data_IF_289689183550
#
_entry.id   IF_289689183550
#
_cell.length_a   1.000
_cell.length_b   1.000
_cell.length_c   1.000
_cell.angle_alpha   90.00
_cell.angle_beta   90.00
_cell.angle_gamma   90.00
#
_symmetry.space_group_name_H-M   'P 1'
#
loop_
_entity.id
_entity.type
_entity.pdbx_description
1 polymer ?
#
# COMPACT_ATOMS: atom_id res chain seq x y z
N UNK A 1 -11.32 16.30 -85.47
CA UNK A 1 -10.87 15.14 -84.64
C UNK A 1 -10.18 15.91 -83.42
N UNK A 2 -10.85 16.33 -82.01
CA UNK A 2 -10.32 17.18 -81.02
C UNK A 2 -9.97 16.11 -80.18
N UNK A 3 -9.17 16.81 -79.19
CA UNK A 3 -8.50 15.84 -77.82
C UNK A 3 -9.27 15.81 -76.98
N UNK A 4 -8.96 14.60 -76.49
CA UNK A 4 -9.76 14.11 -75.69
C UNK A 4 -8.98 14.79 -74.04
N UNK A 5 -9.65 15.70 -73.13
CA UNK A 5 -9.51 15.78 -71.75
C UNK A 5 -9.91 14.87 -70.72
N UNK A 6 -8.29 14.51 -70.41
CA UNK A 6 -8.99 13.22 -69.24
C UNK A 6 -8.44 14.02 -67.41
N UNK A 7 -8.92 15.08 -67.71
CA UNK A 7 -8.90 15.62 -65.79
C UNK A 7 -9.30 14.60 -64.67
N UNK A 8 -7.92 13.87 -64.11
CA UNK A 8 -7.87 12.71 -62.90
C UNK A 8 -8.79 14.04 -62.16
N UNK A 9 -9.87 13.42 -61.30
CA UNK A 9 -10.20 13.75 -59.74
C UNK A 9 -9.10 13.28 -58.86
N UNK A 10 -8.07 14.06 -58.33
CA UNK A 10 -7.26 13.78 -57.12
C UNK A 10 -8.73 14.06 -56.14
N UNK A 11 -9.06 12.89 -55.18
CA UNK A 11 -9.61 12.80 -54.12
C UNK A 11 -8.51 13.10 -53.31
N UNK A 12 -9.27 14.18 -52.83
CA UNK A 12 -8.49 14.59 -51.12
C UNK A 12 -8.59 13.45 -49.83
N UNK A 13 -7.61 13.01 -49.58
CA UNK A 13 -7.99 11.81 -48.41
C UNK A 13 -8.00 12.72 -47.13
N UNK A 14 -8.84 13.30 -46.52
CA UNK A 14 -9.21 13.94 -45.58
C UNK A 14 -8.52 12.65 -44.44
N UNK A 15 -7.61 13.34 -43.69
CA UNK A 15 -7.47 12.36 -42.51
C UNK A 15 -8.39 12.62 -41.19
N UNK A 16 -9.16 11.82 -40.74
CA UNK A 16 -9.61 12.11 -39.66
C UNK A 16 -8.86 12.95 -38.82
N UNK A 17 -9.53 13.38 -37.78
CA UNK A 17 -8.86 13.76 -36.26
C UNK A 17 -8.55 12.52 -35.91
N UNK A 18 -7.31 12.71 -34.76
CA UNK A 18 -7.09 11.65 -34.23
C UNK A 18 -8.13 11.37 -32.59
N UNK A 19 -9.16 10.54 -32.70
CA UNK A 19 -9.62 10.14 -31.63
C UNK A 19 -8.78 10.82 -30.15
N UNK A 20 -9.68 11.23 -29.09
CA UNK A 20 -9.16 11.31 -28.00
C UNK A 20 -8.56 10.58 -27.80
N UNK A 21 -6.98 10.54 -27.18
CA UNK A 21 -5.82 9.64 -26.61
C UNK A 21 -6.90 9.31 -25.58
N UNK A 22 -7.04 7.97 -24.79
CA UNK A 22 -7.20 7.29 -23.53
C UNK A 22 -6.31 7.82 -23.12
N UNK A 23 -6.07 9.06 -22.35
CA UNK A 23 -5.16 8.99 -21.06
C UNK A 23 -5.51 8.29 -20.11
N UNK A 24 -4.60 6.79 -20.10
CA UNK A 24 -5.11 5.46 -19.08
C UNK A 24 -4.80 6.11 -17.66
N UNK A 25 -5.37 6.87 -17.24
CA UNK A 25 -5.36 7.80 -15.24
C UNK A 25 -4.48 6.30 -14.95
N UNK A 26 -3.54 6.64 -14.15
CA UNK A 26 -2.48 6.26 -13.82
C UNK A 26 -3.63 5.65 -12.30
N UNK A 27 -3.65 4.12 -11.88
CA UNK A 27 -4.32 3.76 -11.27
C UNK A 27 -3.62 4.27 -9.97
N UNK A 28 -4.09 5.05 -9.06
CA UNK A 28 -3.30 5.68 -7.30
C UNK A 28 -4.22 5.38 -6.58
N UNK A 29 -3.44 4.32 -5.54
CA UNK A 29 -3.76 4.24 -3.96
C UNK A 29 -2.71 4.79 -3.67
N UNK A 30 -3.65 5.67 -2.05
CA UNK A 30 -3.67 6.48 -1.07
C UNK A 30 -2.91 5.81 -0.15
N UNK A 31 -2.58 6.29 1.08
CA UNK A 31 -2.04 5.88 2.51
C UNK A 31 -1.87 6.84 3.49
N UNK A 32 -2.90 6.74 4.45
CA UNK A 32 -3.15 7.41 5.58
C UNK A 32 -2.80 6.72 6.93
N UNK A 33 -2.10 7.21 7.64
CA UNK A 33 -2.55 6.36 9.49
C UNK A 33 -3.45 7.63 9.99
N UNK A 34 -3.88 6.33 11.04
CA UNK A 34 -4.51 7.35 11.54
C UNK A 34 -4.28 7.84 13.00
N UNK A 35 -2.90 7.27 13.70
CA UNK A 35 -2.58 8.23 15.01
C UNK A 35 -3.66 8.25 16.38
N UNK A 36 -3.06 9.19 16.59
CA UNK A 36 -3.55 9.97 17.76
C UNK A 36 -5.16 10.78 17.04
N UNK A 37 -5.33 10.88 16.02
CA UNK A 37 -6.19 11.92 15.12
C UNK A 37 -7.09 11.71 16.10
N UNK A 38 -8.23 12.91 16.15
CA UNK A 38 -9.94 12.81 16.25
C UNK A 38 -10.75 12.28 15.11
N UNK A 39 -11.64 11.97 15.74
CA UNK A 39 -12.07 10.83 14.00
C UNK A 39 -12.52 11.79 13.11
N UNK A 40 -13.19 13.47 13.64
CA UNK A 40 -13.22 14.68 12.40
C UNK A 40 -12.40 14.80 11.58
N UNK A 41 -11.24 14.80 11.85
CA UNK A 41 -9.48 14.97 11.67
C UNK A 41 -9.78 14.10 10.55
N UNK A 42 -9.81 12.88 10.79
CA UNK A 42 -9.41 11.78 9.93
C UNK A 42 -10.41 12.08 9.07
N UNK A 43 -11.79 11.54 8.59
CA UNK A 43 -12.57 12.22 8.07
C UNK A 43 -12.72 13.26 7.10
N UNK A 44 -12.01 14.78 7.75
CA UNK A 44 -11.45 15.59 6.82
C UNK A 44 -10.65 15.46 5.84
N UNK A 45 -9.46 14.38 6.13
CA UNK A 45 -8.34 14.30 5.24
C UNK A 45 -8.72 13.41 4.36
N UNK A 46 -9.98 11.77 4.25
CA UNK A 46 -10.46 11.47 3.68
C UNK A 46 -11.00 11.82 2.65
N UNK A 47 -12.21 13.40 2.84
CA UNK A 47 -12.85 13.76 2.12
C UNK A 47 -12.16 14.78 0.99
N UNK A 48 -10.77 15.70 1.47
CA UNK A 48 -10.24 16.60 1.11
C UNK A 48 -9.73 15.40 -0.43
N UNK A 49 -9.33 14.40 -0.12
CA UNK A 49 -8.50 13.74 -1.33
C UNK A 49 -9.90 12.78 -2.00
N UNK A 50 -11.26 13.05 -1.70
CA UNK A 50 -11.95 12.62 -2.20
C UNK A 50 -11.79 10.51 -1.87
N UNK A 51 -11.38 10.16 -0.90
CA UNK A 51 -11.81 8.86 -0.73
C UNK A 51 -12.74 7.72 -0.88
N UNK A 52 -12.87 7.59 -0.78
CA UNK A 52 -14.27 6.47 -1.13
C UNK A 52 -14.26 5.16 -0.42
N UNK A 53 -13.02 4.81 -0.50
CA UNK A 53 -12.82 3.47 0.58
C UNK A 53 -11.92 3.63 1.21
N UNK A 54 -11.56 3.16 2.42
CA UNK A 54 -10.65 2.71 3.40
C UNK A 54 -10.41 1.05 3.56
N UNK A 55 -9.00 0.55 3.04
CA UNK A 55 -8.68 -0.03 3.55
C UNK A 55 -7.81 -0.54 4.55
N UNK A 56 -8.45 -1.05 5.63
CA UNK A 56 -7.65 -1.13 6.89
C UNK A 56 -6.61 -2.43 7.25
N UNK A 57 -5.31 -2.29 7.14
CA UNK A 57 -4.04 -3.01 6.45
C UNK A 57 -3.15 -3.73 7.97
N UNK A 58 -4.31 -3.05 9.02
CA UNK A 58 -3.55 -3.59 10.36
C UNK A 58 -3.98 -5.21 10.71
N UNK A 59 -2.62 -5.76 11.12
CA UNK A 59 -3.28 -7.12 11.36
C UNK A 59 -4.52 -7.01 12.61
N UNK A 60 -4.33 -6.20 13.45
CA UNK A 60 -5.26 -5.99 14.74
C UNK A 60 -5.66 -4.99 14.66
N UNK A 61 -7.02 -4.32 13.91
CA UNK A 61 -7.88 -3.07 13.76
C UNK A 61 -8.44 -3.03 15.51
N UNK A 62 -7.72 -3.04 17.06
CA UNK A 62 -8.24 -2.32 17.87
C UNK A 62 -6.79 -1.85 18.51
N UNK A 63 -7.92 -0.73 18.89
CA UNK A 63 -6.70 0.17 20.22
C UNK A 63 -7.64 0.44 21.05
N UNK A 64 -6.84 0.05 22.54
CA UNK A 64 -6.86 0.66 23.81
C UNK A 64 -7.51 2.74 23.95
N UNK A 65 -6.40 3.28 23.24
CA UNK A 65 -5.71 4.32 23.06
C UNK A 65 -6.79 5.38 22.29
N UNK A 66 -7.28 4.69 21.31
CA UNK A 66 -7.91 5.08 20.29
C UNK A 66 -9.10 4.33 19.53
N UNK A 67 -10.04 4.20 20.62
CA UNK A 67 -11.22 3.48 20.27
C UNK A 67 -12.26 3.85 19.40
N UNK A 68 -12.21 4.97 18.59
CA UNK A 68 -12.80 5.34 17.51
C UNK A 68 -12.13 4.73 16.43
N UNK A 69 -11.04 4.29 16.56
CA UNK A 69 -10.82 3.59 14.94
C UNK A 69 -10.22 1.96 15.43
N UNK A 70 -11.50 1.51 16.28
CA UNK A 70 -11.89 -0.10 16.25
C UNK A 70 -12.19 -0.30 15.10
N UNK A 71 -12.43 -1.66 14.83
CA UNK A 71 -12.77 -2.12 13.44
C UNK A 71 -14.37 -1.82 13.56
N UNK A 72 -15.42 -2.82 14.12
CA UNK A 72 -16.59 -1.83 14.24
C UNK A 72 -16.96 -0.60 14.64
N UNK A 73 -16.32 0.28 15.14
CA UNK A 73 -16.73 1.80 15.01
C UNK A 73 -16.30 2.38 13.92
N UNK A 74 -14.69 2.04 13.75
CA UNK A 74 -14.48 3.03 12.47
C UNK A 74 -15.26 2.32 11.16
N UNK A 75 -15.38 1.18 11.10
CA UNK A 75 -16.64 0.31 10.28
C UNK A 75 -17.97 1.28 9.82
N UNK A 76 -18.87 2.01 11.58
CA UNK A 76 -19.89 2.22 11.32
C UNK A 76 -19.66 4.01 10.86
N UNK A 77 -18.83 4.31 11.77
CA UNK A 77 -18.79 6.02 11.24
C UNK A 77 -17.91 6.17 9.88
N UNK A 78 -17.15 5.44 9.19
CA UNK A 78 -17.34 5.60 7.42
C UNK A 78 -18.37 4.92 6.72
N UNK A 79 -19.08 4.14 7.15
CA UNK A 79 -20.47 3.78 6.25
C UNK A 79 -21.33 5.04 6.42
N UNK A 80 -22.01 5.68 7.41
CA UNK A 80 -22.17 7.14 7.65
C UNK A 80 -21.97 8.03 6.86
N UNK A 81 -20.49 8.21 6.82
CA UNK A 81 -19.98 9.14 6.32
C UNK A 81 -19.76 8.78 4.47
N UNK A 82 -20.69 7.66 4.14
CA UNK A 82 -20.62 7.14 2.76
C UNK A 82 -19.29 6.73 2.10
N UNK A 83 -18.10 6.17 3.24
CA UNK A 83 -16.77 5.92 2.37
C UNK A 83 -16.78 4.03 3.08
N UNK A 84 -16.51 3.44 2.02
CA UNK A 84 -16.74 1.73 1.93
C UNK A 84 -15.34 1.54 3.14
N UNK A 85 -15.41 0.68 3.60
CA UNK A 85 -14.64 -0.58 4.97
C UNK A 85 -13.85 -1.55 4.48
N UNK A 86 -12.93 -1.88 4.12
CA UNK A 86 -12.48 -3.24 4.13
C UNK A 86 -11.29 -4.09 4.79
N UNK A 87 -11.50 -4.89 5.76
CA UNK A 87 -9.62 -5.27 6.44
C UNK A 87 -9.26 -6.25 5.92
N UNK A 88 -8.15 -6.12 5.11
CA UNK A 88 -7.17 -6.93 4.98
C UNK A 88 -6.26 -7.22 5.77
N UNK A 89 -6.31 -8.59 6.07
CA UNK A 89 -5.17 -9.36 7.08
C UNK A 89 -4.21 -9.06 7.01
N UNK A 90 -4.44 -9.78 5.39
CA UNK A 90 -2.94 -10.67 4.62
C UNK A 90 -2.45 -9.45 4.40
N UNK A 91 -2.15 -8.14 4.22
CA UNK A 91 -1.49 -7.41 3.89
C UNK A 91 -1.03 -6.57 5.57
N UNK A 92 -1.18 -7.48 6.75
CA UNK A 92 -0.95 -6.86 8.27
C UNK A 92 0.52 -7.08 8.81
N UNK A 93 0.84 -5.84 9.20
CA UNK A 93 2.05 -5.61 9.63
C UNK A 93 3.27 -6.68 10.60
N UNK A 94 2.32 -7.41 11.62
CA UNK A 94 2.60 -8.11 12.52
C UNK A 94 3.25 -9.53 12.22
N UNK A 95 5.00 -9.37 11.67
CA UNK A 95 5.48 -10.56 10.73
C UNK A 95 6.42 -10.89 11.41
N UNK A 96 6.95 -11.90 11.58
CA UNK A 96 8.21 -12.46 12.24
C UNK A 96 9.24 -12.53 10.82
N UNK A 97 10.94 -12.05 11.60
CA UNK A 97 11.69 -12.54 10.26
C UNK A 97 12.40 -13.86 10.39
N UNK A 98 12.08 -14.05 9.17
CA UNK A 98 12.89 -15.48 9.31
C UNK A 98 14.77 -15.42 9.40
N UNK A 99 15.37 -16.62 9.69
CA UNK A 99 16.51 -16.56 10.07
C UNK A 99 17.66 -16.33 9.28
N UNK A 100 17.02 -16.78 7.55
CA UNK A 100 17.78 -16.72 6.32
C UNK A 100 17.47 -16.06 5.11
N UNK A 101 16.82 -14.69 6.46
CA UNK A 101 16.01 -13.48 5.36
C UNK A 101 17.15 -12.66 4.65
N UNK A 102 16.78 -12.82 3.15
CA UNK A 102 17.63 -11.58 2.10
C UNK A 102 17.14 -10.33 2.54
N UNK A 103 16.68 -10.01 3.47
CA UNK A 103 15.93 -8.79 3.60
C UNK A 103 17.11 -8.03 4.89
N UNK A 104 18.34 -8.26 5.00
CA UNK A 104 19.16 -8.01 6.06
C UNK A 104 19.50 -6.37 5.85
N UNK A 105 18.85 -5.77 4.57
CA UNK A 105 19.18 -3.95 5.09
C UNK A 105 18.28 -3.39 5.79
N UNK A 106 17.38 -4.22 5.94
CA UNK A 106 16.05 -3.82 7.24
C UNK A 106 16.91 -3.88 8.72
N UNK A 107 17.59 -2.61 9.53
CA UNK A 107 17.90 -3.01 11.05
C UNK A 107 16.86 -3.29 11.81
N UNK A 108 15.93 -2.90 11.30
CA UNK A 108 14.41 -3.02 11.91
C UNK A 108 13.43 -4.02 11.77
N UNK A 109 13.71 -5.08 12.87
CA UNK A 109 13.28 -6.57 13.06
C UNK A 109 11.96 -6.90 11.88
N UNK A 110 11.10 -6.14 12.95
CA UNK A 110 9.40 -5.74 12.01
C UNK A 110 9.16 -5.74 10.55
N UNK A 111 10.08 -4.73 10.49
CA UNK A 111 10.32 -4.57 8.84
C UNK A 111 10.55 -5.39 8.02
N UNK A 112 12.21 -6.27 8.73
CA UNK A 112 12.49 -7.05 8.03
C UNK A 112 11.55 -8.52 7.76
N UNK A 113 10.69 -8.92 8.50
CA UNK A 113 9.88 -9.78 8.85
C UNK A 113 8.61 -9.57 8.21
N UNK A 114 7.87 -8.39 7.67
CA UNK A 114 7.47 -8.00 6.75
C UNK A 114 8.10 -7.99 5.26
N UNK A 115 9.49 -7.63 5.01
CA UNK A 115 10.06 -7.79 3.90
C UNK A 115 9.10 -9.40 3.59
N UNK A 116 10.35 -10.08 4.47
CA UNK A 116 10.07 -11.50 4.09
C UNK A 116 8.89 -12.30 3.88
N UNK A 117 7.14 -11.76 4.47
CA UNK A 117 6.34 -12.02 4.11
C UNK A 117 5.95 -11.41 2.87
N UNK A 118 6.60 -10.65 2.32
CA UNK A 118 6.19 -9.83 0.99
C UNK A 118 6.55 -10.72 -0.22
N UNK A 119 7.58 -11.91 0.11
CA UNK A 119 7.62 -13.31 -0.63
C UNK A 119 6.58 -14.46 -1.05
N UNK A 120 5.77 -14.03 -0.01
CA UNK A 120 4.86 -15.23 0.08
C UNK A 120 3.55 -14.65 -0.65
N UNK A 121 2.87 -16.41 -1.01
CA UNK A 121 1.40 -16.06 -2.23
C UNK A 121 0.65 -15.57 -0.97
N UNK A 122 0.60 -15.52 0.11
CA UNK A 122 -0.42 -15.05 0.72
C UNK A 122 -0.22 -13.19 0.37
N UNK A 123 0.54 -12.73 0.98
CA UNK A 123 0.63 -11.47 0.78
C UNK A 123 0.59 -10.73 -0.87
N UNK A 124 0.80 -11.42 -1.95
CA UNK A 124 0.92 -11.72 -3.42
C UNK A 124 -1.10 -11.26 -2.97
N UNK A 125 -1.65 -12.48 -3.07
CA UNK A 125 -2.96 -12.61 -2.56
C UNK A 125 -4.11 -11.68 -1.99
N UNK A 126 -3.47 -10.95 -0.73
CA UNK A 126 -3.68 -9.77 -0.36
C UNK A 126 -3.58 -8.58 -1.40
N UNK A 127 -1.98 -7.89 -2.01
CA UNK A 127 -1.89 -7.07 -2.98
C UNK A 127 -3.12 -7.05 -3.87
N UNK A 128 -3.07 -8.10 -4.49
CA UNK A 128 -4.13 -8.44 -5.89
C UNK A 128 -5.36 -8.04 -4.95
N UNK A 129 -5.54 -8.60 -4.20
CA UNK A 129 -7.64 -7.96 -3.85
C UNK A 129 -7.63 -6.42 -3.58
N UNK A 130 -6.27 -5.58 -3.16
CA UNK A 130 -5.97 -4.17 -2.87
C UNK A 130 -6.08 -4.00 -4.10
N UNK A 131 -5.41 -4.49 -4.91
CA UNK A 131 -5.54 -3.70 -6.82
C UNK A 131 -6.65 -3.75 -7.34
N UNK A 132 -7.36 -5.01 -6.93
CA UNK A 132 -8.84 -5.16 -7.40
C UNK A 132 -9.85 -4.27 -6.67
N UNK A 133 -9.64 -3.70 -5.44
CA UNK A 133 -10.55 -2.90 -4.80
C UNK A 133 -10.44 -1.03 -5.46
N UNK A 134 -8.85 -1.25 -5.57
CA UNK A 134 -8.85 0.37 -5.72
C UNK A 134 -8.96 0.67 -7.33
N UNK A 135 -9.07 -0.58 -8.23
CA UNK A 135 -9.90 0.17 -9.41
C UNK A 135 -10.83 0.08 -9.89
N UNK A 136 -11.85 -0.08 -8.17
CA UNK A 136 -13.30 0.51 -8.30
C UNK A 136 -14.05 1.35 -7.94
N UNK A 137 -12.68 1.92 -7.19
CA UNK A 137 -12.83 2.91 -6.14
C UNK A 137 -11.68 3.69 -5.41
N UNK A 138 -11.82 5.21 -5.73
CA UNK A 138 -10.49 5.86 -5.26
C UNK A 138 -10.05 5.26 -3.48
N UNK A 139 -9.66 4.84 -3.26
CA UNK A 139 -9.17 4.04 -2.10
C UNK A 139 -7.76 4.15 -1.80
N UNK A 140 -7.72 4.36 0.00
CA UNK A 140 -6.29 4.66 0.66
C UNK A 140 -6.58 3.06 1.62
N UNK A 141 -5.17 2.84 1.29
CA UNK A 141 -4.77 1.86 2.76
C UNK A 141 -4.59 2.30 4.34
N UNK A 142 -5.06 1.76 5.28
CA UNK A 142 -5.05 2.59 6.24
C UNK A 142 -3.80 1.77 7.55
N UNK A 143 -3.07 2.44 8.14
CA UNK A 143 -2.74 1.99 9.55
C UNK A 143 -2.69 2.78 10.71
N UNK A 144 -2.13 2.06 12.27
CA UNK A 144 -2.41 2.83 13.22
C UNK A 144 -1.14 4.23 13.09
N UNK A 145 0.27 3.84 12.31
CA UNK A 145 1.06 4.79 12.23
C UNK A 145 1.05 5.73 11.64
N UNK A 146 1.71 7.52 12.18
CA UNK A 146 1.19 8.76 11.24
C UNK A 146 2.21 8.40 10.08
N UNK A 147 3.90 8.13 10.52
CA UNK A 147 4.82 8.38 9.68
C UNK A 147 4.61 7.28 8.46
N UNK A 148 4.69 7.61 7.49
CA UNK A 148 4.67 6.37 6.60
C UNK A 148 6.34 5.28 6.48
N UNK A 149 6.49 5.90 6.70
CA UNK A 149 8.01 5.46 6.66
C UNK A 149 8.61 4.86 7.98
N UNK A 150 7.83 4.98 9.03
CA UNK A 150 7.77 4.22 10.70
C UNK A 150 6.83 2.80 9.59
N UNK A 151 6.17 2.90 8.85
CA UNK A 151 5.08 1.86 8.82
C UNK A 151 5.35 0.62 7.83
N UNK A 152 4.86 -0.36 7.94
CA UNK A 152 4.53 -1.63 6.44
C UNK A 152 4.05 -1.01 5.60
N UNK A 153 2.80 0.21 5.42
CA UNK A 153 2.41 0.39 4.63
C UNK A 153 3.68 1.18 3.39
N UNK A 154 4.78 1.40 4.09
CA UNK A 154 5.53 2.19 3.13
C UNK A 154 6.60 0.81 2.31
N UNK A 155 6.31 -0.57 2.87
CA UNK A 155 6.59 -1.67 1.45
C UNK A 155 5.80 -2.08 0.84
N UNK A 156 3.71 -1.96 1.61
CA UNK A 156 3.10 -2.31 0.55
C UNK A 156 3.24 -1.18 -0.47
N UNK A 157 3.39 0.17 -0.21
CA UNK A 157 3.72 1.10 -1.27
C UNK A 157 5.04 0.89 -2.22
N UNK A 158 5.67 0.18 -1.60
CA UNK A 158 6.84 -0.37 -2.73
C UNK A 158 6.16 -1.17 -3.36
N UNK A 159 5.62 -2.28 -3.44
CA UNK A 159 5.06 -3.68 -3.81
C UNK A 159 3.99 -3.03 -5.13
N UNK A 160 3.56 -1.76 -4.61
CA UNK A 160 2.50 -1.37 -5.74
C UNK A 160 3.40 -0.75 -6.84
N UNK A 161 4.36 0.41 -5.83
CA UNK A 161 5.26 1.16 -7.20
C UNK A 161 5.83 0.35 -7.98
N UNK A 162 6.71 -1.07 -7.47
CA UNK A 162 7.11 -2.07 -8.37
C UNK A 162 6.45 -2.25 -9.64
N UNK A 163 4.95 -2.35 -9.33
CA UNK A 163 3.61 -2.92 -10.50
C UNK A 163 3.14 -1.70 -11.24
N UNK A 164 3.89 -0.66 -11.48
CA UNK A 164 3.51 0.20 -11.91
C UNK A 164 2.10 0.83 -11.75
N UNK A 165 1.93 0.34 -10.42
CA UNK A 165 0.78 1.58 -9.57
C UNK A 165 1.35 2.75 -8.40
N UNK A 166 0.43 3.92 -8.70
CA UNK A 166 1.12 5.16 -7.63
C UNK A 166 0.59 4.97 -6.22
N UNK A 167 1.56 4.82 -5.55
CA UNK A 167 1.20 5.05 -4.03
C UNK A 167 1.49 6.76 -3.60
N UNK A 168 0.55 7.27 -3.05
CA UNK A 168 0.67 8.45 -2.56
C UNK A 168 0.10 8.50 -1.02
N UNK A 169 1.24 9.27 -0.48
CA UNK A 169 0.83 9.55 1.58
C UNK A 169 0.02 10.45 1.17
N UNK A 170 -0.71 10.61 2.10
CA UNK A 170 -1.51 11.93 2.49
C UNK A 170 -1.23 12.50 3.70
N UNK A 171 -0.64 13.34 3.83
CA UNK A 171 -0.26 14.39 4.96
C UNK A 171 -0.99 15.18 5.24
N UNK A 172 -1.95 15.93 4.64
CA UNK A 172 -2.91 17.09 5.44
C UNK A 172 -3.66 16.97 4.17
N UNK A 173 -4.91 18.46 4.72
CA UNK A 173 -5.86 17.95 3.50
C UNK A 173 -5.48 18.81 2.29
N UNK A 174 -4.36 19.11 2.10
CA UNK A 174 -3.84 19.89 0.73
C UNK A 174 -2.75 19.24 0.34
N UNK A 175 -2.33 18.28 0.92
CA UNK A 175 -1.17 17.76 0.47
C UNK A 175 -0.99 16.57 0.24
N UNK A 176 -0.69 15.87 -0.63
CA UNK A 176 -0.04 13.90 -0.73
C UNK A 176 1.34 14.35 -1.32
N UNK A 177 2.06 12.93 -0.66
CA UNK A 177 3.38 12.94 -1.20
C UNK A 177 3.49 11.83 -1.83
N UNK A 178 4.10 11.73 -3.39
CA UNK A 178 4.08 10.55 -4.01
C UNK A 178 5.36 9.40 -3.23
N UNK A 179 4.90 8.33 -3.37
CA UNK A 179 5.86 7.09 -2.30
C UNK A 179 6.92 7.42 -3.26
N UNK A 180 8.11 7.28 -2.55
CA UNK A 180 9.64 6.61 -3.66
C UNK A 180 9.95 5.54 -3.08
N UNK A 181 10.19 4.71 -3.88
CA UNK A 181 10.71 3.14 -3.80
C UNK A 181 12.06 3.20 -2.81
N UNK A 182 12.01 2.34 -1.61
CA UNK A 182 13.03 2.09 -0.19
C UNK A 182 14.24 2.35 -1.64
N UNK A 183 15.52 3.28 -1.21
CA UNK A 183 16.25 3.04 -1.79
C UNK A 183 17.75 2.56 -2.19
N UNK A 184 17.71 1.10 -0.42
CA UNK A 184 17.80 0.03 -0.51
C UNK A 184 17.25 -1.13 -1.33
N UNK A 185 16.08 -1.25 -1.84
CA UNK A 185 15.28 -2.14 -2.38
C UNK A 185 16.10 -2.64 -3.90
N UNK A 186 15.99 -3.88 -3.85
CA UNK A 186 16.20 -4.32 -5.17
C UNK A 186 15.04 -5.42 -5.89
N UNK A 187 14.53 -4.74 -7.34
CA UNK A 187 13.59 -4.87 -7.84
C UNK A 187 14.21 -6.21 -8.59
N UNK A 188 13.72 -7.39 -8.34
CA UNK A 188 13.31 -8.50 -9.44
C UNK A 188 11.64 -8.83 -10.03
N UNK A 189 12.06 -8.50 -11.38
CA UNK A 189 10.40 -8.61 -12.27
C UNK A 189 9.10 -7.92 -10.63
N UNK A 190 8.19 -8.02 -10.43
CA UNK A 190 7.28 -7.94 -9.69
C UNK A 190 7.47 -7.67 -8.27
N UNK A 191 8.63 -8.82 -8.02
CA UNK A 191 9.08 -8.79 -6.24
C UNK A 191 10.30 -7.60 -5.77
N UNK A 192 10.34 -7.62 -4.76
CA UNK A 192 11.22 -6.84 -4.04
C UNK A 192 12.28 -6.94 -3.06
N UNK A 193 13.50 -7.35 -3.10
CA UNK A 193 13.79 -7.76 -1.82
C UNK A 193 14.90 -6.23 -0.98
N UNK A 194 15.14 -6.50 0.21
CA UNK A 194 15.77 -5.39 0.79
C UNK A 194 17.71 -6.29 1.19
N UNK A 195 18.49 -6.51 0.48
CA UNK A 195 19.82 -6.95 0.82
C UNK A 195 20.43 -5.68 1.74
N UNK A 196 21.18 -6.22 2.69
CA UNK A 196 22.58 -5.37 3.21
C UNK A 196 23.17 -5.04 2.30
N UNK A 197 23.90 -4.07 2.80
CA UNK A 197 24.90 -2.68 1.72
C UNK A 197 26.23 -3.66 1.58
N UNK A 198 26.60 -3.60 0.83
CA UNK A 198 27.92 -4.18 0.63
C UNK A 198 29.13 -3.80 1.61
N UNK A 199 29.68 -5.01 2.64
CA UNK A 199 30.22 -4.55 3.60
C UNK A 199 29.43 -4.39 4.92
N UNK A 200 27.76 -4.75 4.94
CA UNK A 200 27.16 -4.47 6.12
C UNK A 200 27.35 -5.88 7.35
N UNK A 201 28.22 -5.94 8.33
CA UNK A 201 27.85 -7.09 9.00
C UNK A 201 26.44 -7.54 9.41
N UNK A 202 25.97 -8.86 8.82
CA UNK A 202 24.66 -9.35 9.51
C UNK A 202 24.72 -9.69 10.34
N UNK A 203 24.13 -8.84 11.33
CA UNK A 203 23.96 -9.76 12.95
C UNK A 203 22.99 -10.91 12.87
N UNK A 204 23.08 -11.78 13.31
CA UNK A 204 22.24 -13.26 13.32
C UNK A 204 21.44 -12.46 13.96
N UNK A 205 19.91 -13.00 14.29
CA UNK A 205 18.39 -12.85 15.66
C UNK A 205 19.25 -13.37 16.38
N UNK A 206 19.07 -12.56 17.67
CA UNK A 206 19.33 -13.31 18.61
C UNK A 206 17.62 -14.15 19.30
N UNK A 207 18.31 -15.41 19.96
CA UNK A 207 17.13 -16.15 20.31
C UNK A 207 15.98 -15.62 21.07
N UNK A 208 15.29 -15.73 21.05
CA UNK A 208 14.24 -15.20 22.12
C UNK A 208 14.52 -15.48 23.13
N UNK A 209 14.71 -14.95 24.38
CA UNK A 209 14.45 -15.40 25.81
C UNK A 209 12.94 -16.33 25.62
N UNK A 210 12.83 -17.28 25.58
CA UNK A 210 11.77 -17.75 26.16
C UNK A 210 11.33 -17.76 27.91
N UNK A 211 10.21 -16.94 28.04
CA UNK A 211 9.68 -16.76 29.62
C UNK A 211 9.37 -18.30 29.60
N UNK A 212 10.05 -18.19 31.02
CA UNK A 212 9.97 -19.60 31.44
C UNK A 212 8.22 -19.41 32.33
N UNK A 213 7.31 -19.70 32.01
CA UNK A 213 6.15 -19.41 32.83
C UNK A 213 6.36 -20.40 34.17
N UNK A 214 6.52 -19.83 35.37
CA UNK A 214 6.72 -20.64 36.69
C UNK A 214 5.54 -21.10 36.74
N UNK A 215 5.13 -22.41 36.62
CA UNK A 215 4.06 -23.40 36.91
C UNK A 215 3.92 -22.95 38.72
N UNK A 216 3.04 -22.14 39.09
CA UNK A 216 2.84 -22.26 40.17
C UNK A 216 2.12 -23.58 40.46
N UNK A 217 2.48 -24.65 41.43
CA UNK A 217 2.21 -25.87 41.68
C UNK A 217 1.24 -25.50 42.98
N UNK A 218 -0.11 -25.74 42.69
CA UNK A 218 -0.86 -26.10 43.91
C UNK A 218 -0.49 -27.36 44.34
N UNK A 219 -0.11 -26.44 45.84
CA UNK A 219 -0.10 -27.99 46.72
C UNK A 219 -0.74 -27.38 47.94
N UNK A 220 -1.80 -28.44 48.23
CA UNK A 220 -2.47 -29.11 49.57
C UNK A 220 -3.52 -28.05 50.20
#
# INVERSE_FOLDING_TARGET
MPPTDSSAEAKLFESAPPGPESHTEMLTVFTIGHSTRPWEEFLELLRAHGIERVVDVRSIPKSRHNPQFNRETLSRKLRGARIGYVHLSKLGGLRHARRDSPNMGWRNVSFRGFADYMQTEEFEQGLQRLIKLARQKKTAIMCAEAVPWRCHRSLIADALTVRGIRAEDIISGKRTQIHKLTRFGRVHGDCIIYPAADGQRVQPLRPRKTSKRSAHAAGS
#
